data_IF_043280445756
#
_entry.id   IF_043280445756
#
_cell.length_a   1.000
_cell.length_b   1.000
_cell.length_c   1.000
_cell.angle_alpha   90.00
_cell.angle_beta   90.00
_cell.angle_gamma   90.00
#
_symmetry.space_group_name_H-M   'P 1'
#
loop_
_entity.id
_entity.type
_entity.pdbx_description
1 polymer ?
#
# COMPACT_ATOMS: atom_id res chain seq x y z
N UNK A 1 10.88 -13.31 -0.19
CA UNK A 1 10.18 -13.11 1.17
C UNK A 1 9.11 -14.25 0.76
N UNK A 2 8.58 -14.35 1.93
CA UNK A 2 7.41 -15.79 2.13
C UNK A 2 6.16 -14.66 1.48
N UNK A 3 4.64 -15.22 1.43
CA UNK A 3 3.52 -14.45 1.20
C UNK A 3 3.50 -14.32 2.47
N UNK A 4 3.56 -15.12 3.90
CA UNK A 4 3.64 -14.53 5.15
C UNK A 4 4.05 -12.77 5.51
N UNK A 5 5.14 -12.48 4.78
CA UNK A 5 6.24 -11.39 4.81
C UNK A 5 5.33 -10.35 3.89
N UNK A 6 5.06 -10.92 2.72
CA UNK A 6 3.89 -9.99 1.96
C UNK A 6 2.97 -9.39 2.70
N UNK A 7 2.18 -10.15 3.15
CA UNK A 7 0.87 -9.62 4.13
C UNK A 7 1.49 -8.80 5.19
N UNK A 8 2.31 -8.74 5.96
CA UNK A 8 2.82 -8.02 6.96
C UNK A 8 3.08 -6.81 6.09
N UNK A 9 4.20 -6.21 5.39
CA UNK A 9 4.45 -5.65 4.46
C UNK A 9 3.35 -4.84 3.54
N UNK A 10 1.72 -5.70 3.44
CA UNK A 10 1.32 -4.73 2.91
C UNK A 10 0.24 -3.88 4.18
N UNK A 11 0.07 -4.49 5.13
CA UNK A 11 -0.71 -4.53 6.12
C UNK A 11 0.34 -2.89 6.98
N UNK A 12 1.55 -3.33 6.90
CA UNK A 12 1.98 -1.99 7.59
C UNK A 12 2.03 -0.54 6.69
N UNK A 13 1.83 -1.23 5.21
CA UNK A 13 1.78 -0.03 4.22
C UNK A 13 -0.03 -0.04 4.16
N UNK A 14 -0.53 -0.23 4.23
CA UNK A 14 -1.95 0.14 4.56
C UNK A 14 -2.59 0.87 5.32
N UNK A 15 -1.73 1.09 6.98
CA UNK A 15 -1.73 2.31 7.39
C UNK A 15 -1.48 3.68 7.20
N UNK A 16 -0.80 3.29 5.91
CA UNK A 16 -0.69 4.80 5.35
C UNK A 16 -2.08 5.67 4.81
N UNK A 17 -3.26 4.23 4.58
CA UNK A 17 -4.22 5.40 3.69
C UNK A 17 -5.52 4.94 5.16
N UNK A 18 -5.08 5.00 6.22
CA UNK A 18 -6.11 5.25 7.35
C UNK A 18 -6.81 7.01 7.35
N UNK A 19 -7.61 7.24 7.35
CA UNK A 19 -8.00 8.68 7.96
C UNK A 19 -7.92 8.95 9.36
N UNK A 20 -6.65 8.55 9.94
CA UNK A 20 -6.27 9.35 11.08
C UNK A 20 -5.11 10.10 11.11
N UNK A 21 -4.23 10.82 12.39
CA UNK A 21 -3.19 10.95 12.33
C UNK A 21 -2.34 9.62 12.01
N UNK A 22 -1.33 9.10 10.96
CA UNK A 22 -0.55 8.30 10.22
C UNK A 22 0.71 8.74 11.33
N UNK A 23 1.28 7.50 12.02
CA UNK A 23 2.33 7.46 12.93
C UNK A 23 3.53 6.47 11.83
N UNK A 24 3.95 7.80 10.83
CA UNK A 24 4.87 7.01 9.95
C UNK A 24 6.04 6.58 10.39
N UNK A 25 6.94 6.85 11.92
CA UNK A 25 7.67 6.22 12.33
C UNK A 25 7.28 4.74 12.84
N UNK A 26 6.32 4.65 13.24
CA UNK A 26 5.43 3.23 13.50
C UNK A 26 5.58 2.44 11.88
N UNK A 27 5.01 2.94 11.36
CA UNK A 27 4.96 2.26 9.61
C UNK A 27 6.37 1.78 9.30
N UNK A 28 7.66 2.60 9.74
CA UNK A 28 8.71 2.64 9.45
C UNK A 28 9.48 1.58 10.13
N UNK A 29 9.19 1.32 11.24
CA UNK A 29 9.97 -0.04 12.26
C UNK A 29 9.27 -0.75 11.91
N UNK A 30 8.11 -0.91 11.29
CA UNK A 30 7.10 -2.25 10.96
C UNK A 30 8.01 -2.52 9.79
N UNK A 31 8.17 -1.47 8.37
CA UNK A 31 8.92 -2.31 7.58
C UNK A 31 10.67 -2.21 7.28
N UNK A 32 11.49 -1.97 8.70
CA UNK A 32 13.33 -2.18 8.94
C UNK A 32 13.14 -3.82 8.65
N UNK A 33 14.28 -3.67 7.76
CA UNK A 33 14.77 -5.00 7.27
C UNK A 33 13.68 -5.90 5.99
N UNK A 34 13.01 -4.73 5.34
CA UNK A 34 12.62 -4.96 4.18
C UNK A 34 13.53 -4.04 3.16
N UNK A 35 13.08 -4.86 1.65
CA UNK A 35 14.01 -3.81 0.78
C UNK A 35 13.35 -2.69 0.51
N UNK A 36 14.41 -1.68 0.46
CA UNK A 36 13.28 -0.28 0.03
C UNK A 36 12.62 -0.54 -0.84
N UNK A 37 13.54 -1.06 -2.11
CA UNK A 37 12.97 -1.03 -3.72
C UNK A 37 11.28 -1.95 -3.55
N UNK A 38 11.42 -3.20 -2.52
CA UNK A 38 10.54 -3.79 -2.93
C UNK A 38 9.32 -3.35 -1.88
N UNK A 39 9.47 -2.19 -1.30
CA UNK A 39 8.37 -1.64 0.16
C UNK A 39 7.93 -0.66 -0.92
N UNK A 40 8.60 0.06 -1.51
CA UNK A 40 8.10 0.96 -2.80
C UNK A 40 7.20 0.48 -3.51
N UNK A 41 7.85 -0.94 -4.72
CA UNK A 41 7.31 -0.93 -5.30
C UNK A 41 5.84 -1.34 -4.77
N UNK A 42 5.64 -2.30 -3.66
CA UNK A 42 4.93 -2.85 -3.04
C UNK A 42 3.08 -1.70 -2.63
N UNK A 43 4.31 -0.44 -2.13
CA UNK A 43 3.44 0.84 -1.84
C UNK A 43 2.29 1.14 -2.54
N UNK A 44 3.28 1.08 -4.26
CA UNK A 44 2.56 1.69 -5.13
C UNK A 44 1.63 0.50 -5.89
N UNK A 45 2.17 -0.26 -6.10
CA UNK A 45 1.63 -0.91 -7.25
C UNK A 45 0.48 -2.48 -6.70
N UNK A 46 0.77 -2.55 -5.11
CA UNK A 46 0.04 -3.33 -4.22
C UNK A 46 -1.07 -2.99 -3.60
N UNK A 47 -0.74 -1.97 -2.43
CA UNK A 47 -1.61 -1.25 -1.47
C UNK A 47 -2.27 -0.29 -2.02
N UNK A 48 -1.88 0.65 -2.74
CA UNK A 48 -2.19 1.66 -3.34
C UNK A 48 -3.10 1.86 -3.89
N UNK A 49 -3.41 0.57 -5.24
CA UNK A 49 -4.71 0.13 -6.02
C UNK A 49 -5.45 -0.24 -5.23
N UNK A 50 -5.26 -0.77 -3.86
CA UNK A 50 -6.56 -1.29 -2.80
C UNK A 50 -7.16 -0.52 -1.70
N UNK A 51 -6.28 0.45 -1.26
CA UNK A 51 -6.11 0.88 -0.76
C UNK A 51 -6.98 2.39 -0.81
N UNK A 52 -6.40 3.33 -2.10
CA UNK A 52 -6.55 4.53 -2.16
C UNK A 52 -7.93 5.56 -2.38
N UNK A 53 -9.20 4.27 -2.58
CA UNK A 53 -10.91 4.56 -2.50
C UNK A 53 -10.61 4.92 -1.26
N UNK A 54 -10.31 4.26 -0.39
CA UNK A 54 -11.09 4.97 1.04
C UNK A 54 -10.37 6.30 1.47
N UNK A 55 -9.30 7.31 0.47
CA UNK A 55 -9.21 8.31 0.73
C UNK A 55 -10.45 9.34 0.14
N UNK A 56 -11.53 8.62 -0.59
CA UNK A 56 -12.28 9.27 -1.62
C UNK A 56 -14.00 9.04 -1.02
N UNK A 57 -13.85 8.25 0.03
CA UNK A 57 -15.34 7.93 0.43
C UNK A 57 -15.39 8.62 1.77
N UNK A 58 -16.31 9.09 2.28
CA UNK A 58 -17.06 9.03 3.69
C UNK A 58 -17.07 8.22 4.97
N UNK A 59 -16.19 8.46 5.21
CA UNK A 59 -15.58 7.31 6.36
C UNK A 59 -16.48 7.38 8.10
N UNK A 60 -16.61 5.91 8.12
CA UNK A 60 -17.31 6.46 9.58
C UNK A 60 -16.36 6.76 10.75
N UNK A 61 -16.95 7.12 11.39
CA UNK A 61 -16.13 8.22 12.31
C UNK A 61 -14.83 7.81 13.52
N UNK A 62 -15.03 6.18 13.16
CA UNK A 62 -14.18 4.98 13.67
C UNK A 62 -13.42 3.98 12.75
N UNK A 63 -12.05 4.66 11.88
CA UNK A 63 -11.72 3.05 11.18
C UNK A 63 -10.33 3.11 12.09
N UNK A 64 -10.11 1.83 12.26
CA UNK A 64 -8.57 1.93 13.38
C UNK A 64 -7.70 1.82 12.19
N UNK A 65 -7.84 0.39 11.17
CA UNK A 65 -6.81 -0.35 10.27
C UNK A 65 -8.01 -1.08 9.34
N UNK A 66 -7.22 -1.46 8.13
CA UNK A 66 -7.73 -2.32 7.18
C UNK A 66 -7.51 -3.77 8.09
N UNK A 67 -8.60 -4.64 7.57
CA UNK A 67 -8.57 -6.20 7.78
C UNK A 67 -7.24 -6.49 7.21
N UNK A 68 -6.40 -7.63 7.54
CA UNK A 68 -5.34 -8.03 6.94
C UNK A 68 -5.95 -9.17 5.95
N UNK A 69 -6.39 -9.82 6.10
CA UNK A 69 -7.15 -10.35 5.53
C UNK A 69 -7.36 -10.39 4.23
N UNK A 70 -8.85 -9.61 4.38
CA UNK A 70 -9.51 -8.58 3.48
C UNK A 70 -8.30 -8.43 1.94
N UNK A 71 -7.41 -7.66 2.81
CA UNK A 71 -6.33 -6.77 1.66
C UNK A 71 -5.36 -7.88 1.45
N UNK A 72 -5.13 -8.97 2.09
CA UNK A 72 -4.38 -9.74 1.08
C UNK A 72 -4.79 -10.30 -0.10
N UNK A 73 -6.13 -11.39 0.29
CA UNK A 73 -6.91 -11.47 -0.69
C UNK A 73 -7.53 -10.74 -2.13
N UNK A 74 -7.32 -9.44 -1.66
CA UNK A 74 -7.99 -8.87 -2.55
C UNK A 74 -6.36 -8.36 -3.43
N UNK A 75 -5.50 -8.04 -3.13
CA UNK A 75 -4.10 -7.66 -3.30
C UNK A 75 -3.81 -8.97 -4.33
N UNK A 76 -4.11 -10.46 -3.81
CA UNK A 76 -3.67 -11.76 -4.45
C UNK A 76 -4.74 -11.66 -5.54
N UNK A 77 -5.68 -11.12 -5.90
CA UNK A 77 -7.17 -11.64 -6.71
C UNK A 77 -6.22 -10.07 -7.48
N UNK A 78 -5.72 -9.22 -7.39
CA UNK A 78 -5.65 -8.47 -8.30
C UNK A 78 -3.98 -8.56 -9.39
N UNK A 79 -3.60 -9.26 -8.64
CA UNK A 79 -1.66 -9.85 -8.84
C UNK A 79 -2.48 -11.06 -10.09
N UNK A 80 -3.16 -11.79 -9.43
CA UNK A 80 -3.56 -12.94 -10.63
C UNK A 80 -4.44 -12.45 -12.01
N UNK A 81 -5.51 -11.18 -11.45
CA UNK A 81 -6.28 -10.47 -12.99
C UNK A 81 -4.77 -9.63 -14.12
N UNK A 82 -4.43 -9.34 -13.25
CA UNK A 82 -3.05 -8.40 -13.63
C UNK A 82 -2.22 -9.76 -14.58
N UNK A 83 -2.61 -10.85 -14.69
CA UNK A 83 -1.46 -11.84 -14.90
C UNK A 83 -2.57 -12.39 -16.01
N UNK A 84 -3.72 -12.63 -15.83
CA UNK A 84 -4.65 -13.27 -16.58
C UNK A 84 -4.71 -12.05 -18.08
N UNK A 85 -4.86 -10.95 -17.57
CA UNK A 85 -5.28 -10.16 -18.78
C UNK A 85 -4.20 -9.07 -19.37
N UNK A 86 -3.87 -8.83 -20.58
CA UNK A 86 -2.90 -7.56 -21.05
C UNK A 86 -4.04 -5.99 -20.73
N UNK A 87 -5.18 -5.67 -21.15
CA UNK A 87 -6.06 -4.90 -20.94
C UNK A 87 -5.71 -4.24 -19.33
N UNK A 88 -6.17 -5.35 -18.43
CA UNK A 88 -6.13 -4.77 -17.23
C UNK A 88 -5.23 -4.80 -16.66
N UNK A 89 -3.75 -4.74 -17.31
CA UNK A 89 -1.97 -4.61 -16.77
C UNK A 89 -2.46 -2.85 -17.31
N UNK A 90 -2.42 -2.85 -18.77
CA UNK A 90 -2.62 -1.41 -19.00
C UNK A 90 -3.54 -0.26 -18.19
N UNK A 91 -4.22 -0.72 -18.00
CA UNK A 91 -5.33 -0.03 -17.00
C UNK A 91 -4.48 -0.12 -15.74
N UNK A 92 -3.85 -0.84 -15.23
CA UNK A 92 -3.47 -0.93 -13.76
C UNK A 92 -1.99 0.01 -14.11
N UNK A 93 -1.13 0.01 -14.96
CA UNK A 93 0.00 1.02 -15.02
C UNK A 93 -0.29 2.40 -15.44
N UNK A 94 -1.63 2.61 -15.67
CA UNK A 94 -2.04 3.72 -15.81
C UNK A 94 -2.63 4.74 -14.70
N UNK A 95 -3.62 3.51 -13.53
CA UNK A 95 -4.18 4.35 -12.36
C UNK A 95 -2.47 3.85 -11.39
N UNK A 96 -1.02 3.22 -11.91
CA UNK A 96 0.20 3.04 -11.20
C UNK A 96 0.60 4.60 -11.11
N UNK A 97 0.61 4.60 -12.06
CA UNK A 97 1.08 6.28 -12.28
C UNK A 97 0.53 7.62 -12.04
N UNK A 98 -0.74 7.50 -12.25
CA UNK A 98 -1.59 8.38 -11.76
C UNK A 98 -1.08 8.19 -9.90
N UNK A 99 -1.46 7.43 -8.82
CA UNK A 99 -1.37 7.10 -7.85
C UNK A 99 0.27 7.34 -7.62
N UNK A 100 1.54 7.14 -8.12
CA UNK A 100 2.86 7.71 -8.01
C UNK A 100 2.41 8.98 -8.01
N UNK A 101 1.58 10.07 -9.09
CA UNK A 101 2.14 11.24 -8.71
C UNK A 101 0.67 11.60 -6.96
N UNK A 102 0.25 10.88 -7.35
CA UNK A 102 -0.73 11.63 -6.16
C UNK A 102 -0.13 11.19 -4.85
N UNK A 103 -0.01 10.40 -4.55
CA UNK A 103 0.70 9.78 -3.34
C UNK A 103 2.24 9.94 -3.40
N UNK A 104 3.02 10.89 -4.31
CA UNK A 104 4.35 11.56 -4.08
C UNK A 104 4.72 11.88 -2.29
N UNK A 105 3.62 12.52 -1.86
CA UNK A 105 4.04 13.36 -0.32
C UNK A 105 3.92 12.25 0.35
N UNK A 106 2.81 11.59 0.56
CA UNK A 106 2.63 10.61 1.29
C UNK A 106 4.03 9.47 1.86
N UNK A 107 4.44 8.78 0.14
CA UNK A 107 5.47 8.49 0.22
C UNK A 107 7.07 8.71 0.48
N UNK A 108 7.06 10.39 0.52
CA UNK A 108 7.81 10.78 0.59
C UNK A 108 8.28 10.99 2.15
N UNK A 109 7.04 10.75 2.84
CA UNK A 109 7.02 10.86 4.55
C UNK A 109 7.47 9.09 5.19
N UNK A 110 7.03 8.68 4.69
CA UNK A 110 7.33 6.86 5.03
C UNK A 110 9.01 6.84 4.34
N UNK A 111 9.59 7.34 2.82
CA UNK A 111 10.78 7.18 2.72
C UNK A 111 12.05 7.79 3.79
N UNK A 112 11.74 9.45 4.17
CA UNK A 112 12.34 9.72 5.52
C UNK A 112 12.40 9.13 6.98
N UNK A 113 11.54 8.24 7.01
CA UNK A 113 11.12 8.22 8.29
C UNK A 113 12.14 6.65 8.25
N UNK A 114 12.52 5.86 7.24
CA UNK A 114 12.63 4.61 6.95
C UNK A 114 14.28 5.23 6.71
N UNK A 115 14.74 6.21 6.20
CA UNK A 115 16.10 6.66 6.23
C UNK A 115 16.85 7.09 7.57
N UNK A 116 15.86 7.17 9.07
CA UNK A 116 16.09 7.37 10.52
C UNK A 116 16.42 6.16 10.96
N UNK A 117 15.71 4.99 10.20
CA UNK A 117 15.99 4.09 11.17
C UNK A 117 16.56 2.66 10.55
#
# INVERSE_FOLDING_TARGET
MTHDDRVRLWSALSDAFVDNDIDYPAIARQLAGYDRTAVKAAFFEEVAPVCHSNLQTPIPPIWTAFDSTWLADTIDSNLQARRASRLRRMRDHVLVAYLRFRLRGEWSRIERELERT
#
